data_IF_803776471465
#
_entry.id   IF_803776471465
#
_cell.length_a   1.000
_cell.length_b   1.000
_cell.length_c   1.000
_cell.angle_alpha   90.00
_cell.angle_beta   90.00
_cell.angle_gamma   90.00
#
_symmetry.space_group_name_H-M   'P 1'
#
loop_
_entity.id
_entity.type
_entity.pdbx_description
1 polymer ?
#
# COMPACT_ATOMS: atom_id res chain seq x y z
N UNK A 1 10.24 13.11 -12.19
CA UNK A 1 10.10 13.47 -11.00
C UNK A 1 9.69 12.55 -10.14
N UNK A 2 10.85 11.56 -9.15
CA UNK A 2 10.19 10.57 -7.95
C UNK A 2 9.16 10.68 -7.75
N UNK A 3 8.30 10.61 -7.88
CA UNK A 3 6.66 10.61 -7.87
C UNK A 3 6.48 9.83 -6.42
N UNK A 4 5.61 10.50 -6.18
CA UNK A 4 4.71 10.10 -4.63
C UNK A 4 5.50 8.91 -4.05
N UNK A 5 6.42 8.73 -2.57
CA UNK A 5 6.40 7.16 -2.37
C UNK A 5 5.58 6.55 -1.64
N UNK A 6 5.98 5.03 -1.59
CA UNK A 6 4.69 4.26 -0.49
C UNK A 6 4.52 5.02 0.74
N UNK A 7 5.49 5.52 0.99
CA UNK A 7 5.15 6.41 2.78
C UNK A 7 4.13 7.49 2.23
N UNK A 8 3.69 8.12 1.45
CA UNK A 8 3.07 8.88 1.15
C UNK A 8 1.95 8.42 0.27
N UNK A 9 1.39 7.19 -0.27
CA UNK A 9 0.92 6.34 -0.21
C UNK A 9 -0.25 5.96 1.03
N UNK A 10 0.75 5.84 2.18
CA UNK A 10 0.48 5.16 3.11
C UNK A 10 0.08 6.25 4.60
N UNK A 11 0.34 7.61 4.03
CA UNK A 11 0.00 8.83 4.68
C UNK A 11 -0.83 9.62 4.26
N UNK A 12 -0.95 9.49 2.96
CA UNK A 12 -2.47 10.77 2.34
C UNK A 12 -3.33 9.33 1.63
N UNK A 13 -3.18 8.73 2.06
CA UNK A 13 -4.05 6.97 1.82
C UNK A 13 -4.31 7.23 0.33
N UNK A 14 -5.65 6.37 -0.12
CA UNK A 14 -5.70 6.16 -1.29
C UNK A 14 -6.73 7.34 -2.01
N UNK A 15 -7.40 8.34 -1.30
CA UNK A 15 -8.30 9.42 -1.51
C UNK A 15 -7.50 10.79 -2.31
N UNK A 16 -6.00 10.87 -2.38
CA UNK A 16 -5.36 12.02 -2.68
C UNK A 16 -4.65 11.88 -4.33
N UNK A 17 -4.64 10.12 -4.41
CA UNK A 17 -3.45 10.15 -5.90
C UNK A 17 -4.83 9.69 -7.01
N UNK A 18 -3.96 9.92 -8.03
CA UNK A 18 -4.88 9.55 -9.39
C UNK A 18 -4.69 8.21 -9.70
N UNK A 19 -5.39 7.57 -10.55
CA UNK A 19 -4.81 6.38 -11.04
C UNK A 19 -4.18 5.56 -11.18
N UNK A 20 -3.39 6.27 -12.75
CA UNK A 20 -1.75 5.06 -12.31
C UNK A 20 -1.11 5.09 -11.28
N UNK A 21 -0.93 6.55 -10.55
CA UNK A 21 -0.51 6.47 -8.95
C UNK A 21 -1.16 4.93 -8.34
N UNK A 22 -2.14 4.82 -8.19
CA UNK A 22 -3.30 3.87 -7.54
C UNK A 22 -2.89 2.29 -8.17
N UNK A 23 -2.83 2.07 -9.63
CA UNK A 23 -2.44 1.16 -9.93
C UNK A 23 -0.63 0.60 -9.52
N UNK A 24 0.13 0.87 -9.86
CA UNK A 24 1.23 1.07 -9.99
C UNK A 24 1.48 0.50 -8.18
N UNK A 25 1.19 1.49 -7.39
CA UNK A 25 0.86 0.97 -5.88
C UNK A 25 0.46 -0.50 -5.50
N UNK A 26 -0.53 -0.62 -6.36
CA UNK A 26 -1.11 -2.05 -6.60
C UNK A 26 -0.04 -3.20 -6.91
N UNK A 27 0.57 -2.55 -7.86
CA UNK A 27 1.54 -3.67 -8.70
C UNK A 27 2.60 -3.71 -7.73
N UNK A 28 3.45 -3.08 -7.38
CA UNK A 28 4.17 -2.69 -6.03
C UNK A 28 4.31 -3.65 -4.89
N UNK A 29 2.72 -3.49 -4.04
CA UNK A 29 2.42 -3.95 -3.06
C UNK A 29 2.18 -5.81 -3.66
N UNK A 30 1.52 -5.84 -4.64
CA UNK A 30 1.63 -7.41 -4.96
C UNK A 30 3.05 -7.70 -5.49
N UNK A 31 4.05 -7.39 -5.50
CA UNK A 31 5.94 -7.88 -5.53
C UNK A 31 6.35 -7.80 -4.01
N UNK A 32 5.83 -6.82 -3.32
CA UNK A 32 6.56 -7.04 -1.90
C UNK A 32 5.97 -8.06 -1.16
N UNK A 33 4.38 -8.72 -1.40
CA UNK A 33 3.77 -9.39 -0.68
C UNK A 33 4.20 -10.83 -1.36
N UNK A 34 4.99 -11.02 -2.49
CA UNK A 34 5.46 -12.28 -2.96
C UNK A 34 7.05 -12.75 -2.51
N UNK A 35 7.21 -11.70 -1.51
CA UNK A 35 8.77 -11.63 -0.89
C UNK A 35 8.45 -12.40 0.42
N UNK A 36 9.16 -12.96 0.83
CA UNK A 36 9.80 -13.91 2.48
C UNK A 36 9.05 -12.81 3.57
N UNK A 37 8.61 -13.40 4.79
CA UNK A 37 8.47 -12.61 5.76
C UNK A 37 9.70 -11.55 6.12
N UNK A 38 10.70 -12.27 6.11
CA UNK A 38 12.26 -11.47 6.44
C UNK A 38 12.66 -10.37 5.54
N UNK A 39 12.57 -10.93 4.27
CA UNK A 39 12.37 -9.62 3.02
C UNK A 39 11.83 -8.49 3.59
N UNK A 40 10.03 -8.72 3.81
CA UNK A 40 9.28 -7.84 3.87
C UNK A 40 9.80 -7.06 5.10
N UNK A 41 10.08 -7.78 6.71
CA UNK A 41 10.47 -6.75 7.37
C UNK A 41 12.07 -6.14 6.69
N UNK A 42 12.90 -6.85 6.27
CA UNK A 42 14.04 -5.46 5.75
C UNK A 42 13.24 -4.26 4.99
N UNK A 43 12.80 -4.92 4.01
CA UNK A 43 12.03 -3.15 3.10
C UNK A 43 11.42 -2.72 3.54
N UNK A 44 10.36 -3.39 4.70
CA UNK A 44 9.61 -2.03 5.83
C UNK A 44 10.37 -1.32 6.37
N UNK A 45 11.32 -1.95 6.68
CA UNK A 45 11.97 -0.78 7.51
C UNK A 45 12.86 0.31 7.11
N UNK A 46 12.82 -0.09 5.82
CA UNK A 46 13.93 0.85 4.55
C UNK A 46 12.87 1.93 3.84
N UNK A 47 11.62 1.52 4.07
CA UNK A 47 10.89 2.01 3.06
C UNK A 47 9.60 2.87 4.37
N UNK A 48 9.57 2.43 5.98
CA UNK A 48 8.88 3.06 6.96
C UNK A 48 9.75 3.89 7.53
N UNK A 49 10.98 3.95 8.12
CA UNK A 49 12.16 4.33 8.58
C UNK A 49 12.19 3.63 10.05
N UNK A 50 10.60 3.10 10.07
CA UNK A 50 10.31 2.78 11.75
C UNK A 50 9.27 1.58 11.28
N UNK A 51 9.80 0.33 12.43
CA UNK A 51 8.85 -0.89 12.49
C UNK A 51 7.50 -0.32 13.06
N UNK A 52 6.61 -0.69 12.58
CA UNK A 52 4.99 -0.47 12.97
C UNK A 52 4.55 -1.29 14.33
N UNK A 53 5.63 -1.57 15.23
CA UNK A 53 5.48 -2.18 16.33
C UNK A 53 4.71 -0.86 17.36
N UNK A 54 4.65 0.05 17.25
CA UNK A 54 3.79 1.30 17.71
C UNK A 54 3.01 1.81 17.28
N UNK A 55 1.71 2.04 17.40
CA UNK A 55 0.49 2.29 17.10
C UNK A 55 0.65 3.78 16.83
N UNK A 56 0.37 4.24 15.52
CA UNK A 56 0.41 5.61 14.90
C UNK A 56 -0.17 6.33 15.64
N UNK A 57 -0.17 7.17 16.32
CA UNK A 57 -1.30 8.27 17.12
C UNK A 57 -1.49 8.76 16.27
N UNK A 58 -1.10 9.41 15.05
CA UNK A 58 -1.71 10.43 14.03
C UNK A 58 -2.45 9.33 12.87
N UNK A 59 -3.44 9.96 12.37
CA UNK A 59 -4.05 9.08 10.70
C UNK A 59 -2.68 9.36 9.76
N UNK A 60 -3.06 8.20 8.48
CA UNK A 60 -4.59 6.89 8.49
C UNK A 60 -4.07 5.98 10.08
N UNK A 61 -4.92 5.85 10.93
CA UNK A 61 -4.75 4.88 11.62
C UNK A 61 -5.07 3.49 11.15
N UNK A 62 -4.23 3.03 10.06
CA UNK A 62 -4.61 1.70 9.78
C UNK A 62 -5.20 0.53 10.83
N UNK A 63 -5.03 0.43 11.91
CA UNK A 63 -5.11 -0.47 13.46
C UNK A 63 -3.98 -1.43 13.65
N UNK A 64 -4.27 -2.07 14.13
CA UNK A 64 -3.14 -2.68 14.68
C UNK A 64 -3.41 -4.23 13.65
N UNK A 65 -2.07 -4.56 13.44
CA UNK A 65 -1.72 -5.97 12.87
C UNK A 65 -0.75 -7.05 13.61
N UNK A 66 -1.17 -7.86 13.53
CA UNK A 66 -0.45 -9.45 13.86
C UNK A 66 1.08 -9.44 13.04
N UNK A 67 1.19 -8.66 11.91
CA UNK A 67 2.06 -8.88 11.33
C UNK A 67 2.47 -7.54 10.07
N UNK A 68 4.05 -7.21 9.34
CA UNK A 68 4.08 -6.52 8.53
C UNK A 68 2.91 -7.28 7.34
N UNK A 69 2.93 -8.53 7.29
CA UNK A 69 2.45 -8.93 5.91
C UNK A 69 0.68 -8.88 5.77
N UNK A 70 0.32 -8.59 7.31
CA UNK A 70 -1.00 -8.63 7.54
C UNK A 70 -1.29 -7.07 7.12
N UNK A 71 -0.29 -6.02 7.90
CA UNK A 71 -0.50 -4.89 7.01
C UNK A 71 -0.76 -3.84 5.99
N UNK A 72 0.60 -5.10 5.42
CA UNK A 72 0.50 -4.46 3.75
C UNK A 72 -0.86 -5.49 2.98
N UNK A 73 -1.00 -6.41 3.09
CA UNK A 73 -2.11 -6.84 3.15
C UNK A 73 -3.49 -6.09 2.95
N UNK A 74 -4.02 -5.36 4.28
CA UNK A 74 -4.63 -4.39 3.91
C UNK A 74 -4.53 -2.98 3.86
N UNK A 75 -3.55 -2.74 3.55
CA UNK A 75 -3.17 -1.59 2.51
C UNK A 75 -3.22 -1.79 1.16
N UNK A 76 -2.89 -2.82 0.59
CA UNK A 76 -3.30 -3.79 -0.46
C UNK A 76 -4.89 -3.63 -0.99
N UNK A 77 -5.41 -4.20 0.15
CA UNK A 77 -7.10 -4.28 0.27
C UNK A 77 -7.38 -2.77 -0.27
N UNK A 78 -7.02 -1.31 0.70
CA UNK A 78 -7.65 -0.34 0.28
C UNK A 78 -7.09 -0.28 -0.97
N UNK A 79 -6.25 -0.23 -1.40
CA UNK A 79 -5.99 0.43 -2.74
C UNK A 79 -6.54 -0.62 -4.29
N UNK A 80 -6.36 -2.01 -3.86
CA UNK A 80 -7.24 -2.50 -4.73
C UNK A 80 -8.77 -2.10 -4.77
N UNK A 81 -9.82 -1.63 -3.65
CA UNK A 81 -11.10 -1.64 -3.67
C UNK A 81 -11.30 0.21 -4.00
N UNK A 82 -9.89 0.90 -4.24
CA UNK A 82 -10.57 2.25 -4.32
C UNK A 82 -11.23 2.04 -5.52
N UNK A 83 -12.06 3.19 -5.67
CA UNK A 83 -13.52 3.34 -6.82
C UNK A 83 -13.09 3.55 -8.07
N UNK A 84 -11.42 4.21 -8.39
CA UNK A 84 -10.90 4.45 -9.33
C UNK A 84 -10.44 3.35 -9.61
N UNK A 85 -9.54 2.52 -9.32
CA UNK A 85 -9.25 1.78 -9.69
C UNK A 85 -10.10 -0.22 -9.86
N UNK A 86 -11.13 -0.03 -9.42
CA UNK A 86 -12.33 -0.80 -9.73
C UNK A 86 -12.85 0.35 -11.01
N UNK A 87 -13.43 1.23 -11.05
CA UNK A 87 -13.88 1.89 -12.44
C UNK A 87 -12.70 1.73 -13.69
N UNK A 88 -11.28 1.25 -13.48
CA UNK A 88 -10.24 0.88 -14.15
C UNK A 88 -10.19 -0.47 -14.94
N UNK A 89 -10.89 -1.39 -13.98
CA UNK A 89 -11.12 -2.72 -14.23
C UNK A 89 -12.45 -3.13 -14.81
N UNK A 90 -13.56 -2.50 -14.73
CA UNK A 90 -14.89 -2.60 -15.15
C UNK A 90 -14.88 -1.95 -16.70
N UNK A 91 -13.89 -1.02 -16.95
CA UNK A 91 -13.34 -0.25 -18.49
C UNK A 91 -12.24 -1.27 -19.18
N UNK A 92 -11.66 -1.80 -18.84
CA UNK A 92 -10.81 -3.28 -19.49
C UNK A 92 -11.43 -4.64 -19.06
N UNK A 93 -12.49 -4.98 -20.07
CA UNK A 93 -12.60 -6.58 -19.49
C UNK A 93 -11.58 -7.39 -20.41
N UNK A 94 -11.34 -7.19 -21.82
CA UNK A 94 -10.37 -7.48 -22.50
C UNK A 94 -10.13 -6.54 -23.61
N UNK A 95 -8.64 -6.16 -24.18
CA UNK A 95 -8.20 -5.76 -25.22
C UNK A 95 -7.25 -7.06 -25.40
#
# INVERSE_FOLDING_TARGET
MFGDTLEEAIQCGPRTHDLPFKLQTVTELRTLLACSDAEIDRISKALLGIIPVVEPEEPPNWGSFPSLRAFWSAVLHVFENDPAVQAGKDIDPSM
#
